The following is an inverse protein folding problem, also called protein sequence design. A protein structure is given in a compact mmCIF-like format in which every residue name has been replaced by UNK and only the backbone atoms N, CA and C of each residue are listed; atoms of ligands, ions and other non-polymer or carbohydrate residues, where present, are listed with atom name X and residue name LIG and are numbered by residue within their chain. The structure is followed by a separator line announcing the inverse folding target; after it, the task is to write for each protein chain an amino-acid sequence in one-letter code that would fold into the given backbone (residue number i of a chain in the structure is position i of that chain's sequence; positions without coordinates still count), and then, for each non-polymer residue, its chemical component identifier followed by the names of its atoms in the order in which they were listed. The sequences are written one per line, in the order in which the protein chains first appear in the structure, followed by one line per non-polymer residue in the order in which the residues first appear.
data_IF_819637134813
#
_entry.id   IF_819637134813
#
_cell.length_a   1.000
_cell.length_b   1.000
_cell.length_c   1.000
_cell.angle_alpha   90.00
_cell.angle_beta   90.00
_cell.angle_gamma   90.00
#
_symmetry.space_group_name_H-M   'P 1'
#
loop_
_entity.id
_entity.type
_entity.pdbx_description
1 polymer ?
#
# COMPACT_ATOMS: atom_id res chain seq x y z
N UNK A 1 13.54 -29.20 -22.50
CA UNK A 1 13.15 -27.38 -22.68
C UNK A 1 11.93 -27.30 -22.24
N UNK A 2 11.91 -26.20 -21.24
CA UNK A 2 10.51 -25.63 -21.19
C UNK A 2 9.35 -26.15 -22.39
N UNK A 3 8.02 -26.74 -21.49
CA UNK A 3 6.98 -26.72 -22.87
C UNK A 3 6.33 -25.48 -22.84
N UNK A 4 6.03 -25.61 -24.30
CA UNK A 4 4.98 -24.12 -24.59
C UNK A 4 3.67 -23.84 -23.55
N UNK A 5 3.34 -24.81 -22.89
CA UNK A 5 2.57 -24.13 -21.79
C UNK A 5 2.94 -23.59 -20.86
N UNK A 6 4.16 -24.28 -20.17
CA UNK A 6 4.82 -23.31 -18.89
C UNK A 6 5.42 -22.46 -18.98
N UNK A 7 5.73 -21.93 -20.82
CA UNK A 7 6.47 -20.67 -20.88
C UNK A 7 5.25 -19.15 -21.04
N UNK A 8 3.80 -19.84 -21.58
CA UNK A 8 2.50 -19.18 -21.47
C UNK A 8 2.23 -19.21 -20.30
N UNK A 9 2.23 -19.81 -19.03
CA UNK A 9 1.74 -19.59 -18.11
C UNK A 9 2.77 -18.70 -16.88
N UNK A 10 3.73 -18.76 -16.94
CA UNK A 10 4.90 -17.78 -16.49
C UNK A 10 4.70 -16.79 -16.76
N UNK A 11 4.31 -16.20 -18.64
CA UNK A 11 4.14 -14.86 -19.11
C UNK A 11 2.67 -14.20 -18.34
N UNK A 12 2.28 -15.35 -18.27
CA UNK A 12 0.33 -14.41 -18.09
C UNK A 12 0.37 -14.44 -16.33
N UNK A 13 1.31 -15.16 -15.60
CA UNK A 13 1.34 -14.59 -13.85
C UNK A 13 2.09 -13.33 -14.05
N UNK A 14 3.10 -13.09 -14.88
CA UNK A 14 3.78 -11.99 -15.03
C UNK A 14 2.79 -11.05 -15.63
N UNK A 15 1.83 -10.94 -16.16
CA UNK A 15 0.96 -9.42 -16.90
C UNK A 15 0.01 -9.77 -16.08
N UNK A 16 -0.15 -10.77 -14.82
CA UNK A 16 -1.37 -10.54 -13.85
C UNK A 16 -0.67 -10.17 -12.53
N UNK A 17 0.41 -10.35 -12.27
CA UNK A 17 1.47 -9.37 -11.47
C UNK A 17 1.46 -7.55 -12.01
N UNK A 18 1.51 -7.90 -12.85
CA UNK A 18 1.98 -6.50 -13.56
C UNK A 18 0.60 -5.45 -13.08
N UNK A 19 0.02 -6.13 -13.55
CA UNK A 19 -1.90 -5.36 -13.63
C UNK A 19 -2.33 -5.48 -12.29
N UNK A 20 -1.86 -6.20 -11.10
CA UNK A 20 -2.12 -5.94 -9.84
C UNK A 20 -1.29 -5.10 -9.06
N UNK A 21 -0.39 -4.68 -9.56
CA UNK A 21 0.75 -3.83 -9.23
C UNK A 21 -0.10 -2.45 -9.30
N UNK A 22 -0.58 -2.55 -10.73
CA UNK A 22 -1.12 -0.72 -10.95
C UNK A 22 -2.28 -0.54 -10.39
N UNK A 23 -3.04 -1.71 -10.06
CA UNK A 23 -4.44 -1.78 -9.41
C UNK A 23 -4.21 -1.40 -8.05
N UNK A 24 -2.88 -1.82 -7.16
CA UNK A 24 -2.86 -1.57 -5.76
C UNK A 24 -2.22 0.03 -5.96
N UNK A 25 -1.51 0.28 -7.00
CA UNK A 25 -0.58 1.75 -7.04
C UNK A 25 -1.91 2.33 -7.01
N UNK A 26 -3.23 2.52 -8.01
CA UNK A 26 -4.56 3.17 -7.98
C UNK A 26 -4.83 3.26 -6.54
N UNK A 27 -4.98 1.94 -6.11
CA UNK A 27 -5.78 2.03 -4.48
C UNK A 27 -5.01 2.85 -3.20
N UNK A 28 -3.87 2.52 -3.20
CA UNK A 28 -3.06 3.45 -2.66
C UNK A 28 -3.38 4.84 -3.03
N UNK A 29 -2.88 5.33 -3.94
CA UNK A 29 -3.27 6.96 -4.28
C UNK A 29 -4.48 7.64 -3.97
N UNK A 30 -5.40 6.26 -4.23
CA UNK A 30 -6.98 6.76 -3.32
C UNK A 30 -6.91 6.65 -1.68
N UNK A 31 -6.41 6.14 -1.50
CA UNK A 31 -6.02 6.01 0.18
C UNK A 31 -5.36 7.20 0.39
N UNK A 32 -4.67 7.66 -0.17
CA UNK A 32 -3.59 8.37 0.44
C UNK A 32 -4.18 9.82 0.05
N UNK A 33 -5.19 9.80 -0.97
CA UNK A 33 -5.83 11.28 -0.73
C UNK A 33 -7.00 11.78 0.35
N UNK A 34 -7.56 10.61 0.79
CA UNK A 34 -7.94 10.59 1.87
C UNK A 34 -7.23 10.90 3.14
N UNK A 35 -5.94 10.26 3.38
CA UNK A 35 -5.60 10.04 5.03
C UNK A 35 -4.70 11.77 4.72
N UNK A 36 -4.52 12.18 3.44
CA UNK A 36 -3.90 13.79 3.52
C UNK A 36 -5.44 14.63 4.04
N UNK A 37 -6.36 14.46 3.95
CA UNK A 37 -7.18 15.07 4.08
C UNK A 37 -7.91 15.12 5.59
N UNK A 38 -7.85 13.49 6.05
CA UNK A 38 -7.79 13.43 7.29
C UNK A 38 -7.21 14.19 8.26
N UNK A 39 -5.32 14.33 7.91
CA UNK A 39 -4.65 14.69 8.57
C UNK A 39 -4.52 16.38 8.01
N UNK A 40 -4.99 17.12 7.40
CA UNK A 40 -5.24 18.25 6.94
C UNK A 40 -6.38 18.94 7.98
N UNK A 41 -7.85 17.73 8.28
CA UNK A 41 -8.67 18.50 9.36
C UNK A 41 -7.61 18.08 11.20
N UNK A 42 -7.06 17.40 11.07
CA UNK A 42 -6.20 17.58 12.28
C UNK A 42 -5.35 18.68 12.88
N UNK A 43 -4.69 18.72 11.81
CA UNK A 43 -3.60 20.16 11.69
C UNK A 43 -4.72 21.02 11.56
N UNK A 44 -5.68 21.61 11.05
CA UNK A 44 -6.61 22.52 10.82
C UNK A 44 -6.84 22.81 12.65
N UNK A 45 -7.50 21.56 13.25
CA UNK A 45 -8.11 21.29 14.08
C UNK A 45 -6.83 21.77 15.55
N UNK A 46 -5.98 21.45 15.35
CA UNK A 46 -4.82 21.49 16.19
C UNK A 46 -4.37 22.83 16.15
N UNK A 47 -4.26 23.65 15.20
CA UNK A 47 -3.87 25.10 15.15
C UNK A 47 -4.72 26.07 15.75
N UNK A 48 -6.15 25.66 15.18
CA UNK A 48 -7.39 26.38 16.41
C UNK A 48 -7.17 26.56 17.83
N UNK A 49 -7.02 25.18 18.63
CA UNK A 49 -6.91 24.90 19.75
C UNK A 49 -5.53 25.47 20.19
N UNK A 50 -4.41 25.61 19.57
CA UNK A 50 -2.98 26.52 19.66
C UNK A 50 -3.62 27.66 19.69
N UNK A 51 -4.36 28.22 18.87
CA UNK A 51 -4.77 29.57 18.43
C UNK A 51 -5.47 30.22 20.02
N UNK A 52 -6.67 29.21 20.01
CA UNK A 52 -7.23 29.51 21.31
C UNK A 52 -6.57 29.63 23.11
N UNK A 53 -5.44 28.96 22.37
CA UNK A 53 -4.96 28.86 24.29
C UNK A 53 -4.00 30.13 24.33
N UNK A 54 -3.12 30.54 22.87
CA UNK A 54 -2.59 32.09 23.13
C UNK A 54 -3.29 33.24 23.11
N UNK A 55 -4.68 33.29 22.38
CA UNK A 55 -5.03 34.28 22.37
C UNK A 55 -6.23 34.46 23.32
N UNK A 56 -6.12 33.27 24.18
CA UNK A 56 -7.11 33.40 25.36
C UNK A 56 -6.85 34.20 27.00
N UNK A 57 -5.58 34.82 26.50
CA UNK A 57 -4.70 35.54 27.69
C UNK A 57 -4.49 36.74 27.21
N UNK A 58 -5.41 37.64 27.17
CA UNK A 58 -5.93 38.92 26.57
C UNK A 58 -6.18 39.25 28.36
N UNK A 59 -4.61 40.28 28.72
CA UNK A 59 -4.24 41.09 29.66
C UNK A 59 -4.97 42.61 30.15
N UNK A 60 -6.12 43.04 28.98
CA UNK A 60 -6.53 43.98 28.60
C UNK A 60 -8.12 43.79 28.65
N UNK A 61 -8.75 45.08 29.49
CA UNK A 61 -9.85 45.26 29.60
C UNK A 61 -10.81 45.53 28.65
N UNK A 62 -9.98 46.34 27.10
CA UNK A 62 -10.57 46.26 26.14
C UNK A 62 -10.63 45.09 24.93
N UNK A 63 -10.06 44.29 25.16
CA UNK A 63 -10.53 42.50 24.32
C UNK A 63 -11.81 42.29 25.04
N UNK A 64 -11.76 42.55 26.56
CA UNK A 64 -13.27 41.30 26.63
C UNK A 64 -14.02 41.07 25.98
N UNK A 65 -14.65 42.04 25.80
CA UNK A 65 -16.07 41.90 24.74
C UNK A 65 -15.96 41.11 23.38
N UNK A 66 -14.80 40.94 23.05
CA UNK A 66 -14.43 40.25 21.69
C UNK A 66 -13.55 38.66 21.97
N UNK A 67 -13.46 38.59 23.09
CA UNK A 67 -12.61 37.41 23.56
C UNK A 67 -14.18 36.03 23.62
N UNK A 68 -15.11 36.10 24.30
CA UNK A 68 -16.67 35.19 24.21
C UNK A 68 -16.76 35.21 22.86
N UNK A 69 -16.77 35.85 22.41
CA UNK A 69 -16.94 35.97 20.53
C UNK A 69 -16.45 34.69 19.61
N UNK A 70 -14.97 35.01 20.03
CA UNK A 70 -13.68 34.34 19.41
C UNK A 70 -13.71 33.20 20.13
N UNK A 71 -13.53 33.11 21.37
CA UNK A 71 -14.23 31.32 21.62
C UNK A 71 -15.16 30.79 21.40
N UNK A 72 -16.38 31.23 21.03
CA UNK A 72 -17.05 30.53 20.39
C UNK A 72 -17.11 30.66 18.71
N UNK A 73 -16.56 31.22 18.22
CA UNK A 73 -16.17 31.02 16.74
C UNK A 73 -15.57 29.76 16.92
N UNK A 74 -14.02 29.91 17.80
CA UNK A 74 -12.75 28.50 17.28
C UNK A 74 -13.95 27.43 18.11
N UNK A 75 -14.29 27.30 18.85
CA UNK A 75 -15.14 25.53 19.37
C UNK A 75 -16.09 25.70 17.97
N UNK A 76 -16.76 26.32 17.52
CA UNK A 76 -17.98 26.00 16.26
C UNK A 76 -17.02 25.32 15.06
N UNK A 77 -16.25 26.14 14.81
CA UNK A 77 -15.07 25.53 14.06
C UNK A 77 -14.55 24.35 14.68
N UNK A 78 -13.92 24.37 15.37
CA UNK A 78 -13.48 22.88 15.98
C UNK A 78 -14.62 21.44 15.64
N UNK A 79 -15.77 21.89 16.13
CA UNK A 79 -16.91 20.87 16.18
C UNK A 79 -17.23 20.71 14.68
N UNK A 80 -17.19 21.61 13.47
CA UNK A 80 -16.68 21.39 11.88
C UNK A 80 -16.11 20.68 11.59
N UNK A 81 -14.74 20.91 12.00
CA UNK A 81 -13.75 19.84 11.56
C UNK A 81 -13.70 18.02 12.24
N UNK A 82 -14.70 18.48 13.34
CA UNK A 82 -14.48 17.04 13.79
C UNK A 82 -15.78 16.04 13.40
N UNK A 83 -16.53 16.70 13.24
CA UNK A 83 -17.95 16.11 12.62
C UNK A 83 -17.65 15.58 11.15
N UNK A 84 -16.95 16.77 10.12
CA UNK A 84 -16.47 16.27 8.77
C UNK A 84 -15.15 15.05 8.83
N UNK A 85 -13.96 15.20 10.07
CA UNK A 85 -13.31 14.10 10.10
C UNK A 85 -14.06 12.40 10.70
N UNK A 86 -15.62 12.70 11.44
CA UNK A 86 -15.91 11.60 12.19
C UNK A 86 -16.68 10.97 10.74
N UNK A 87 -17.36 12.00 9.55
CA UNK A 87 -18.00 11.55 8.40
C UNK A 87 -16.73 10.90 7.59
N UNK A 88 -15.82 11.66 7.24
CA UNK A 88 -14.22 10.53 6.56
C UNK A 88 -13.72 9.14 7.16
N UNK A 89 -13.58 9.45 8.62
CA UNK A 89 -13.17 7.57 8.82
C UNK A 89 -13.70 6.74 8.43
N UNK A 90 -15.19 6.47 8.10
CA UNK A 90 -15.66 5.29 7.82
C UNK A 90 -15.14 5.11 6.08
N UNK A 91 -15.04 5.96 5.33
CA UNK A 91 -14.61 6.36 4.20
C UNK A 91 -13.13 5.92 3.96
N UNK A 92 -11.96 6.59 4.84
CA UNK A 92 -10.68 6.11 4.97
C UNK A 92 -10.49 4.39 5.59
N UNK A 93 -11.33 3.70 6.52
CA UNK A 93 -11.20 2.51 6.89
C UNK A 93 -11.79 1.84 5.75
N UNK A 94 -12.67 2.04 4.98
CA UNK A 94 -12.95 0.96 3.60
C UNK A 94 -11.44 0.87 2.67
N UNK A 95 -11.16 2.55 2.60
CA UNK A 95 -10.40 2.62 1.49
C UNK A 95 -8.47 1.74 1.92
N UNK A 96 -8.72 1.87 3.53
CA UNK A 96 -7.56 0.93 4.05
C UNK A 96 -7.58 -0.58 3.68
N UNK A 97 -9.11 -0.90 4.10
CA UNK A 97 -9.18 -2.66 3.65
C UNK A 97 -8.91 -3.07 2.44
N UNK A 98 -9.80 -2.24 1.67
CA UNK A 98 -9.83 -1.89 0.14
C UNK A 98 -7.91 -2.46 -0.24
N UNK A 99 -6.92 -1.28 0.40
CA UNK A 99 -5.91 -1.37 -0.11
C UNK A 99 -5.57 -3.09 0.21
N UNK A 100 -5.52 -3.34 1.66
CA UNK A 100 -5.09 -4.43 2.24
C UNK A 100 -5.43 -5.79 1.24
N UNK A 101 -6.54 -5.63 0.97
CA UNK A 101 -7.03 -6.74 0.21
C UNK A 101 -6.22 -7.00 -1.79
N UNK A 102 -5.98 -5.78 -1.90
CA UNK A 102 -5.40 -5.52 -3.29
C UNK A 102 -4.01 -5.73 -3.02
N UNK A 103 -3.33 -5.21 -1.89
CA UNK A 103 -1.87 -6.20 -2.00
C UNK A 103 -1.75 -7.44 -1.58
N UNK A 104 -2.65 -8.17 -0.93
CA UNK A 104 -2.55 -9.54 -0.66
C UNK A 104 -2.92 -9.97 -1.66
N UNK A 105 -3.97 -9.83 -2.84
CA UNK A 105 -4.23 -10.30 -4.41
C UNK A 105 -2.58 -10.48 -4.95
N UNK A 106 -2.61 -9.00 -4.97
CA UNK A 106 -0.77 -8.62 -6.07
C UNK A 106 0.28 -9.57 -5.33
N UNK A 107 0.61 -9.84 -3.99
CA UNK A 107 1.56 -10.46 -3.28
C UNK A 107 0.70 -12.10 -3.52
N UNK A 108 -0.07 -12.76 -3.87
CA UNK A 108 -0.86 -13.81 -4.38
C UNK A 108 0.21 -14.06 -5.92
N UNK A 109 0.33 -13.55 -6.84
CA UNK A 109 0.71 -13.76 -8.06
C UNK A 109 1.93 -13.64 -7.86
N UNK A 110 2.87 -12.65 -7.86
CA UNK A 110 4.24 -12.50 -7.13
C UNK A 110 4.22 -14.22 -6.47
N UNK A 111 3.95 -14.38 -5.45
CA UNK A 111 4.38 -15.94 -4.82
C UNK A 111 4.20 -16.92 -6.43
N UNK A 112 3.38 -17.19 -7.09
CA UNK A 112 2.74 -18.20 -7.61
C UNK A 112 3.88 -18.03 -8.91
N UNK A 113 4.45 -16.80 -9.28
CA UNK A 113 5.43 -16.28 -10.53
C UNK A 113 6.61 -17.22 -9.47
N UNK A 114 7.07 -16.76 -8.44
CA UNK A 114 8.39 -17.18 -8.22
C UNK A 114 8.81 -18.15 -7.78
N UNK A 115 7.62 -19.26 -7.31
CA UNK A 115 7.63 -20.77 -7.48
C UNK A 115 7.09 -20.98 -8.67
N UNK A 116 6.50 -21.01 -9.51
CA UNK A 116 6.94 -21.26 -10.81
C UNK A 116 8.51 -21.06 -11.29
N UNK A 117 8.86 -19.93 -11.27
CA UNK A 117 10.05 -19.88 -11.77
C UNK A 117 11.29 -20.35 -11.15
N UNK A 118 11.31 -21.05 -9.47
CA UNK A 118 12.07 -22.10 -8.92
C UNK A 118 11.89 -23.14 -9.64
N UNK A 119 10.67 -23.97 -9.65
CA UNK A 119 10.22 -25.10 -9.90
C UNK A 119 10.90 -25.07 -11.38
N UNK A 120 11.32 -24.65 -12.37
CA UNK A 120 11.37 -24.19 -13.98
C UNK A 120 13.64 -24.35 -14.12
N UNK A 121 13.65 -23.97 -12.74
CA UNK A 121 15.23 -23.72 -12.89
C UNK A 121 15.32 -25.38 -11.89
N UNK A 122 15.12 -25.32 -11.16
CA UNK A 122 15.55 -26.68 -10.53
C UNK A 122 15.08 -28.15 -11.42
N UNK A 123 13.69 -27.98 -12.98
CA UNK A 123 13.71 -28.76 -13.25
C UNK A 123 14.77 -28.76 -14.74
N UNK A 124 16.01 -27.44 -14.42
CA UNK A 124 16.33 -27.14 -15.98
C UNK A 124 17.94 -28.38 -15.48
N UNK A 125 18.25 -27.35 -13.64
CA UNK A 125 19.39 -27.98 -13.68
C UNK A 125 19.29 -29.67 -13.15
N UNK A 126 18.53 -30.31 -12.62
CA UNK A 126 17.76 -32.07 -12.97
C UNK A 126 18.50 -32.24 -14.42
N UNK A 127 17.83 -32.16 -15.24
CA UNK A 127 17.96 -32.18 -16.80
C UNK A 127 19.24 -32.04 -17.08
N UNK A 128 19.99 -30.64 -16.62
CA UNK A 128 21.81 -30.58 -17.05
C UNK A 128 22.52 -31.65 -16.35
N UNK A 129 22.20 -32.01 -15.28
CA UNK A 129 23.22 -32.65 -14.90
C UNK A 129 22.20 -34.20 -15.12
N UNK A 130 21.13 -35.16 -15.13
CA UNK A 130 20.83 -36.01 -15.88
C UNK A 130 22.01 -35.92 -17.44
N UNK A 131 22.21 -35.32 -17.76
CA UNK A 131 23.02 -34.72 -19.12
C UNK A 131 24.08 -35.48 -19.21
N UNK A 132 24.99 -34.83 -18.14
CA UNK A 132 26.55 -34.77 -17.52
C UNK A 132 26.69 -36.44 -17.20
N UNK A 133 25.75 -36.39 -15.85
CA UNK A 133 25.88 -38.15 -16.08
C UNK A 133 26.19 -38.97 -17.11
N UNK A 134 25.43 -39.09 -18.39
CA UNK A 134 24.89 -39.83 -19.36
C UNK A 134 26.23 -40.05 -20.24
N UNK A 135 27.32 -38.19 -20.66
CA UNK A 135 28.14 -38.36 -21.13
C UNK A 135 29.60 -39.18 -20.31
N UNK A 136 29.50 -38.80 -18.64
CA UNK A 136 30.62 -39.31 -17.99
C UNK A 136 30.49 -40.76 -18.52
N UNK A 137 29.26 -41.08 -18.65
CA UNK A 137 28.98 -42.95 -18.37
C UNK A 137 29.58 -43.39 -20.02
N UNK A 138 29.17 -42.51 -20.79
CA UNK A 138 29.43 -43.19 -22.31
C UNK A 138 31.02 -42.84 -22.25
N UNK A 139 31.71 -41.65 -21.97
CA UNK A 139 33.17 -41.34 -21.75
C UNK A 139 33.96 -42.65 -20.93
N UNK A 140 33.69 -43.31 -19.53
CA UNK A 140 33.84 -43.75 -18.98
C UNK A 140 33.83 -45.80 -19.90
N UNK A 141 33.14 -45.61 -20.45
CA UNK A 141 32.70 -47.47 -21.39
C UNK A 141 33.60 -46.82 -22.73
N UNK A 142 34.18 -46.22 -23.03
CA UNK A 142 34.79 -45.45 -24.23
C UNK A 142 36.43 -46.03 -24.16
N UNK A 143 36.43 -45.63 -22.93
CA UNK A 143 37.94 -45.91 -22.22
C UNK A 143 38.55 -47.12 -21.33
N UNK A 144 37.65 -48.00 -20.96
CA UNK A 144 37.86 -49.30 -20.62
C UNK A 144 37.52 -50.36 -21.74
#
# INVERSE_FOLDING_TARGET
MATEATRRRLRALQVMERLKSLETERQAAETGAIRARMDRLENDKTALLERLSGESRIDGLEGAPYLGRFIRSIRAEVDRISNDAAKLAPELARSEEKLRAALAEQKTYEILRLKRLAEEREARAKREADAQDELSLLRWNRTG
#
